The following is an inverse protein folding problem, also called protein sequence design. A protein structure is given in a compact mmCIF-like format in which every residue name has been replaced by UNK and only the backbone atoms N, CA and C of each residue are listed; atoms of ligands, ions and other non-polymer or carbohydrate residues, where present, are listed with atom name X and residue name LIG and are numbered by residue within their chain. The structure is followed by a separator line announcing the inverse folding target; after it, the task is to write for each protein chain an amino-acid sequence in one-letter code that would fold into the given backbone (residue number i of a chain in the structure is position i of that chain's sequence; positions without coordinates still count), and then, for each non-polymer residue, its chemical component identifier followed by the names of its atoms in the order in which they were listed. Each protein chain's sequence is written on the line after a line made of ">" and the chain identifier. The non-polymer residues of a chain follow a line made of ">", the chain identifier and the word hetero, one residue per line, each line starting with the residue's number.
data_IF_132022209236
#
_entry.id   IF_132022209236
#
_cell.length_a   1.000
_cell.length_b   1.000
_cell.length_c   1.000
_cell.angle_alpha   90.00
_cell.angle_beta   90.00
_cell.angle_gamma   90.00
#
_symmetry.space_group_name_H-M   'P 1'
#
loop_
_entity.id
_entity.type
_entity.pdbx_description
1 polymer ?
#
# COMPACT_ATOMS: atom_id res chain seq x y z
N UNK A 1 37.44 -28.02 5.67
CA UNK A 1 36.56 -26.71 6.42
C UNK A 1 36.80 -24.92 5.81
N UNK A 2 37.53 -25.27 5.27
CA UNK A 2 37.57 -23.62 4.45
C UNK A 2 36.16 -22.88 3.35
N UNK A 3 35.59 -24.22 2.91
CA UNK A 3 34.38 -23.93 2.10
C UNK A 3 32.86 -24.21 2.90
N UNK A 4 32.87 -24.42 4.18
CA UNK A 4 31.85 -23.76 5.41
C UNK A 4 31.74 -22.35 5.66
N UNK A 5 33.13 -22.10 5.85
CA UNK A 5 32.81 -20.47 6.21
C UNK A 5 33.19 -19.63 5.52
N UNK A 6 33.35 -19.98 4.39
CA UNK A 6 33.00 -18.49 3.21
C UNK A 6 31.16 -18.97 2.86
N UNK A 7 30.51 -19.84 2.71
CA UNK A 7 29.25 -20.03 2.50
C UNK A 7 28.79 -18.99 4.00
N UNK A 8 28.93 -19.07 4.79
CA UNK A 8 28.31 -18.60 6.03
C UNK A 8 28.67 -16.92 6.44
N UNK A 9 29.65 -16.66 5.53
CA UNK A 9 29.73 -15.23 5.46
C UNK A 9 28.91 -14.41 3.79
N UNK A 10 29.00 -15.34 3.29
CA UNK A 10 27.95 -14.95 1.95
C UNK A 10 26.12 -14.73 3.23
N UNK A 11 25.98 -16.04 3.30
CA UNK A 11 24.59 -15.50 3.86
C UNK A 11 24.56 -14.45 5.08
N UNK A 12 25.58 -14.19 5.88
CA UNK A 12 25.45 -13.54 6.93
C UNK A 12 25.21 -11.78 6.08
N UNK A 13 26.33 -11.59 5.43
CA UNK A 13 26.22 -10.19 4.07
C UNK A 13 24.90 -10.01 3.49
N UNK A 14 24.06 -11.38 2.84
CA UNK A 14 23.30 -11.15 2.40
C UNK A 14 21.98 -10.69 3.45
N UNK A 15 21.57 -11.39 4.08
CA UNK A 15 20.84 -10.71 4.90
C UNK A 15 20.96 -9.65 5.43
N UNK A 16 22.62 -8.83 6.08
CA UNK A 16 22.03 -7.48 6.20
C UNK A 16 22.20 -5.99 5.15
N UNK A 17 22.62 -7.23 4.23
CA UNK A 17 21.93 -6.24 2.98
C UNK A 17 20.54 -6.24 2.92
N UNK A 18 19.37 -7.31 3.42
CA UNK A 18 18.23 -7.27 2.25
C UNK A 18 17.22 -6.32 3.91
N UNK A 19 17.94 -6.35 5.27
CA UNK A 19 17.32 -5.51 6.33
C UNK A 19 17.24 -4.15 5.75
N UNK A 20 19.07 -3.81 5.53
CA UNK A 20 19.26 -2.28 4.86
C UNK A 20 17.91 -1.63 3.81
N UNK A 21 17.70 -2.75 2.62
CA UNK A 21 16.72 -2.59 1.84
C UNK A 21 15.40 -2.00 2.21
N UNK A 22 15.40 -3.10 3.14
CA UNK A 22 13.63 -2.62 3.39
C UNK A 22 13.31 -1.69 4.25
N UNK A 23 14.24 -1.27 5.13
CA UNK A 23 14.45 -0.13 6.02
C UNK A 23 14.65 1.44 5.05
N UNK A 24 15.21 1.02 4.18
CA UNK A 24 15.53 1.96 3.04
C UNK A 24 14.16 2.93 2.12
N UNK A 25 13.52 1.44 2.13
CA UNK A 25 12.32 1.77 0.96
C UNK A 25 10.99 1.90 2.23
N UNK A 26 11.09 1.59 3.15
CA UNK A 26 10.52 2.20 4.76
C UNK A 26 10.48 3.85 4.88
N UNK A 27 11.67 4.07 4.88
CA UNK A 27 12.22 5.61 4.99
C UNK A 27 11.84 6.25 3.91
N UNK A 28 12.04 6.24 2.77
CA UNK A 28 11.92 6.63 1.82
C UNK A 28 10.28 6.77 1.14
N UNK A 29 9.54 6.26 1.68
CA UNK A 29 7.96 5.85 1.23
C UNK A 29 7.60 6.95 2.59
N UNK A 30 7.83 6.73 3.89
CA UNK A 30 7.40 7.98 4.60
C UNK A 30 7.73 9.14 4.44
N UNK A 31 9.13 9.78 3.54
CA UNK A 31 9.25 10.38 2.74
C UNK A 31 8.52 11.09 1.93
N UNK A 32 7.95 10.85 0.77
CA UNK A 32 6.82 10.59 -0.30
C UNK A 32 5.50 11.02 0.49
N UNK A 33 5.15 10.21 1.38
CA UNK A 33 3.94 10.06 2.38
C UNK A 33 3.71 11.77 3.21
N UNK A 34 4.89 11.98 3.71
CA UNK A 34 5.03 13.38 3.99
C UNK A 34 5.07 14.31 2.80
N UNK A 35 5.74 14.11 1.82
CA UNK A 35 5.63 15.46 0.62
C UNK A 35 3.49 14.84 -0.08
N UNK A 36 3.49 13.49 0.02
CA UNK A 36 2.19 13.56 -0.60
C UNK A 36 1.28 14.46 0.80
N UNK A 37 1.29 14.52 1.65
CA UNK A 37 0.38 15.57 2.29
C UNK A 37 0.58 17.01 2.24
N UNK A 38 1.65 17.01 1.89
CA UNK A 38 1.96 18.70 1.76
C UNK A 38 1.21 18.89 0.09
N UNK A 39 1.55 18.09 -1.02
CA UNK A 39 0.96 18.35 -1.87
C UNK A 39 -0.48 18.31 -2.11
N UNK A 40 -1.39 17.85 -1.01
CA UNK A 40 -3.05 18.18 -1.07
C UNK A 40 -3.16 19.43 -0.72
N UNK A 41 -2.26 20.52 -0.15
CA UNK A 41 -2.48 21.73 0.57
C UNK A 41 -2.25 22.68 -0.83
N UNK A 42 -1.23 22.44 -1.50
CA UNK A 42 -1.00 23.32 -2.59
C UNK A 42 -2.41 22.83 -3.66
N UNK A 43 -2.71 21.33 -3.95
CA UNK A 43 -4.07 20.93 -4.60
C UNK A 43 -4.73 21.80 -4.43
N UNK A 44 -5.47 22.42 -3.68
CA UNK A 44 -6.50 22.72 -2.52
C UNK A 44 -6.16 24.05 -2.95
N UNK A 45 -4.99 25.04 -3.04
CA UNK A 45 -4.54 26.36 -2.72
C UNK A 45 -5.21 26.88 -4.23
N UNK A 46 -4.76 25.95 -5.07
CA UNK A 46 -4.72 25.84 -6.62
C UNK A 46 -6.13 25.91 -7.51
N UNK A 47 -6.44 25.24 -6.55
CA UNK A 47 -8.06 24.80 -6.89
C UNK A 47 -7.66 23.72 -8.05
N UNK A 48 -6.76 22.82 -8.13
CA UNK A 48 -6.12 21.69 -9.50
C UNK A 48 -7.46 20.51 -9.18
N UNK A 49 -8.02 20.35 -7.89
CA UNK A 49 -9.27 19.55 -7.75
C UNK A 49 -10.40 19.43 -8.54
N UNK A 50 -10.43 20.63 -8.65
CA UNK A 50 -11.91 21.15 -9.90
C UNK A 50 -11.12 20.84 -11.63
N UNK A 51 -10.12 20.90 -11.87
CA UNK A 51 -9.90 20.48 -13.24
C UNK A 51 -10.65 18.72 -13.72
N UNK A 52 -11.70 19.07 -14.49
CA UNK A 52 -12.72 18.07 -14.89
C UNK A 52 -11.96 16.75 -15.64
N UNK A 53 -10.67 16.56 -15.65
CA UNK A 53 -9.99 15.48 -16.13
C UNK A 53 -9.83 14.71 -14.92
N UNK A 54 -9.03 15.57 -14.11
CA UNK A 54 -8.91 14.78 -12.68
C UNK A 54 -9.63 14.30 -11.83
N UNK A 55 -10.94 15.01 -12.01
CA UNK A 55 -12.35 14.54 -11.20
C UNK A 55 -12.50 13.26 -12.05
N UNK A 56 -12.77 13.36 -13.17
CA UNK A 56 -12.92 11.79 -14.04
C UNK A 56 -12.06 10.90 -13.41
N UNK A 57 -10.99 10.84 -13.56
CA UNK A 57 -9.85 10.10 -13.14
C UNK A 57 -10.42 9.74 -11.88
N UNK A 58 -10.11 10.41 -11.18
CA UNK A 58 -10.54 10.45 -9.55
C UNK A 58 -11.69 9.39 -8.96
N UNK A 59 -12.67 9.76 -9.97
CA UNK A 59 -14.16 9.33 -9.94
C UNK A 59 -13.98 7.96 -10.05
N UNK A 60 -13.42 7.96 -11.23
CA UNK A 60 -13.22 6.32 -11.60
C UNK A 60 -12.49 5.22 -10.75
N UNK A 61 -11.47 6.04 -10.08
CA UNK A 61 -10.53 5.20 -9.15
C UNK A 61 -11.65 4.73 -7.98
N UNK A 62 -12.31 5.45 -7.27
CA UNK A 62 -13.07 5.65 -6.34
C UNK A 62 -13.95 4.54 -6.77
N UNK A 63 -14.82 4.45 -8.33
CA UNK A 63 -16.09 3.43 -8.39
C UNK A 63 -15.28 2.25 -8.18
N UNK A 64 -13.88 2.21 -9.19
CA UNK A 64 -13.31 0.51 -9.55
C UNK A 64 -12.85 -0.10 -8.15
N UNK A 65 -12.35 0.80 -7.07
CA UNK A 65 -11.90 1.06 -5.65
C UNK A 65 -13.44 -0.15 -5.14
N UNK A 66 -14.38 0.48 -4.75
CA UNK A 66 -15.83 0.08 -4.20
C UNK A 66 -16.43 -1.07 -5.05
N UNK A 67 -16.32 -0.95 -6.54
CA UNK A 67 -16.59 -2.33 -7.24
C UNK A 67 -15.42 -3.76 -6.56
N UNK A 68 -14.02 -3.54 -6.81
CA UNK A 68 -13.21 -4.23 -6.16
C UNK A 68 -14.04 -4.98 -4.70
N UNK A 69 -14.09 -3.87 -4.30
CA UNK A 69 -14.48 -4.44 -2.23
C UNK A 69 -15.29 -4.71 -2.28
N UNK A 70 -16.79 -4.28 -3.47
CA UNK A 70 -18.09 -5.46 -2.94
C UNK A 70 -18.07 -6.15 -3.59
N UNK A 71 -17.37 -6.54 -4.88
CA UNK A 71 -16.93 -8.47 -5.21
C UNK A 71 -15.98 -8.51 -3.94
N UNK A 72 -15.50 -8.78 -3.69
CA UNK A 72 -14.00 -9.34 -3.05
C UNK A 72 -15.43 -9.73 -1.63
N UNK A 73 -16.05 -8.71 -1.16
CA UNK A 73 -16.68 -9.51 0.62
C UNK A 73 -17.92 -10.08 -0.43
N UNK A 74 -18.64 -9.91 -1.66
CA UNK A 74 -19.45 -10.76 -2.06
C UNK A 74 -18.97 -11.97 -2.10
N UNK A 75 -18.03 -12.24 -2.37
CA UNK A 75 -17.15 -13.58 -2.88
C UNK A 75 -17.61 -14.94 -1.87
N UNK A 76 -17.94 -15.92 -2.28
CA UNK A 76 -18.94 -17.14 -1.61
C UNK A 76 -17.45 -17.70 -0.79
N UNK A 77 -16.26 -17.76 -1.14
CA UNK A 77 -15.08 -18.63 -0.89
C UNK A 77 -14.41 -17.25 0.90
N UNK A 78 -14.67 -15.85 0.35
CA UNK A 78 -14.17 -14.78 1.29
C UNK A 78 -15.01 -14.49 2.68
N UNK A 79 -16.40 -14.76 2.32
CA UNK A 79 -17.26 -14.37 3.48
C UNK A 79 -17.25 -15.36 4.58
N UNK A 80 -16.79 -16.38 5.04
CA UNK A 80 -16.48 -16.52 6.22
C UNK A 80 -15.52 -15.92 6.87
N UNK A 81 -14.28 -15.85 5.94
CA UNK A 81 -13.36 -14.65 6.36
C UNK A 81 -14.21 -13.51 6.92
N UNK A 82 -14.47 -12.79 6.15
CA UNK A 82 -14.92 -11.38 6.57
C UNK A 82 -16.00 -11.81 7.78
N UNK A 83 -16.97 -12.45 7.89
CA UNK A 83 -17.69 -12.77 9.21
C UNK A 83 -16.64 -12.67 10.21
N UNK A 84 -15.67 -13.63 10.53
CA UNK A 84 -14.87 -13.51 11.17
C UNK A 84 -14.00 -12.55 11.80
N UNK A 85 -13.58 -11.57 10.55
CA UNK A 85 -13.37 -10.01 10.57
C UNK A 85 -13.95 -9.25 11.60
N UNK A 86 -14.78 -9.21 11.04
CA UNK A 86 -15.89 -8.28 11.64
C UNK A 86 -16.29 -8.73 13.34
N UNK A 87 -16.63 -10.06 13.88
CA UNK A 87 -16.79 -10.42 14.61
C UNK A 87 -15.03 -10.03 15.93
N UNK A 88 -14.06 -10.04 15.29
CA UNK A 88 -12.86 -10.19 15.43
C UNK A 88 -12.75 -8.80 15.80
N UNK A 89 -12.87 -8.13 14.75
CA UNK A 89 -13.62 -6.11 15.06
C UNK A 89 -13.99 -5.86 16.00
N UNK A 90 -15.07 -6.29 16.14
CA UNK A 90 -16.31 -5.95 17.31
C UNK A 90 -15.41 -6.44 18.74
N UNK A 91 -14.84 -7.33 18.81
CA UNK A 91 -13.98 -7.48 20.27
C UNK A 91 -13.01 -6.92 20.24
N UNK A 92 -12.19 -6.10 19.03
CA UNK A 92 -11.17 -5.60 19.67
C UNK A 92 -11.54 -3.82 19.85
N UNK A 93 -13.17 -3.58 19.21
CA UNK A 93 -13.77 -2.37 19.66
C UNK A 93 -14.20 -2.55 21.38
N UNK A 94 -14.74 -3.47 21.55
CA UNK A 94 -15.13 -3.63 23.21
C UNK A 94 -14.14 -3.64 24.32
N UNK A 95 -13.02 -4.45 23.79
CA UNK A 95 -11.66 -4.59 24.72
C UNK A 95 -11.18 -2.85 24.73
N UNK A 96 -11.17 -2.02 23.45
CA UNK A 96 -10.86 -0.78 23.94
C UNK A 96 -11.66 -0.24 25.03
N UNK A 97 -13.27 0.15 24.46
CA UNK A 97 -14.22 0.58 25.72
C UNK A 97 -13.80 -0.07 26.55
N UNK A 98 -13.34 -0.97 27.26
CA UNK A 98 -13.11 -1.99 28.39
C UNK A 98 -11.77 -1.02 28.97
N UNK A 99 -10.78 -0.86 28.17
CA UNK A 99 -9.57 -0.28 28.55
C UNK A 99 -8.51 -1.64 28.80
N UNK A 100 -9.43 -2.83 28.25
CA UNK A 100 -8.36 -3.77 28.42
C UNK A 100 -7.54 -4.07 27.40
N UNK A 101 -5.88 -3.61 27.42
CA UNK A 101 -5.04 -3.45 26.38
C UNK A 101 -4.68 -4.88 25.90
N UNK A 102 -5.13 -6.16 26.89
CA UNK A 102 -4.48 -7.45 26.48
C UNK A 102 -5.30 -7.52 25.65
N UNK A 103 -7.16 -7.76 26.05
CA UNK A 103 -7.90 -8.25 24.76
C UNK A 103 -7.78 -7.33 23.13
N UNK A 104 -7.41 -6.47 23.71
CA UNK A 104 -7.39 -5.25 22.50
C UNK A 104 -5.98 -5.59 21.19
N UNK A 105 -4.92 -6.21 22.32
CA UNK A 105 -3.67 -6.38 21.52
C UNK A 105 -4.15 -7.76 20.69
N UNK A 106 -4.44 -8.66 22.06
CA UNK A 106 -4.80 -10.05 21.07
C UNK A 106 -5.87 -10.19 19.69
N UNK A 107 -6.91 -9.02 20.07
CA UNK A 107 -8.01 -9.08 19.18
C UNK A 107 -6.99 -8.58 17.65
N UNK A 108 -6.18 -7.51 18.03
CA UNK A 108 -5.76 -6.63 17.54
C UNK A 108 -4.90 -7.74 16.32
N UNK A 109 -4.39 -8.35 17.09
CA UNK A 109 -3.35 -9.69 16.20
C UNK A 109 -4.07 -10.70 15.38
N UNK A 110 -5.27 -10.91 16.17
CA UNK A 110 -6.13 -12.36 15.17
C UNK A 110 -6.70 -11.04 13.85
N UNK A 111 -7.25 -10.28 14.00
CA UNK A 111 -7.58 -9.36 12.81
C UNK A 111 -6.81 -9.56 11.84
N UNK A 112 -5.23 -8.69 12.48
CA UNK A 112 -4.73 -8.35 11.27
C UNK A 112 -4.40 -9.89 10.26
N UNK A 113 -4.01 -10.94 11.36
CA UNK A 113 -3.79 -12.15 10.24
C UNK A 113 -5.28 -12.58 9.67
N UNK A 114 -6.31 -12.02 9.86
CA UNK A 114 -7.33 -12.43 9.32
C UNK A 114 -7.11 -11.54 7.93
N UNK A 115 -6.96 -10.40 8.03
CA UNK A 115 -6.47 -9.81 6.99
C UNK A 115 -5.74 -9.73 5.90
N UNK A 116 -4.62 -10.45 6.34
CA UNK A 116 -3.52 -11.26 5.54
C UNK A 116 -4.43 -12.94 5.04
N UNK A 117 -5.15 -13.53 5.66
CA UNK A 117 -5.53 -14.15 5.04
C UNK A 117 -6.65 -14.26 3.66
N UNK A 118 -7.78 -13.18 4.25
CA UNK A 118 -8.24 -12.36 3.19
C UNK A 118 -7.83 -12.03 1.73
N UNK A 119 -6.34 -11.11 1.73
CA UNK A 119 -5.59 -10.67 0.89
C UNK A 119 -5.28 -11.93 0.00
N UNK A 120 -4.56 -13.13 0.69
CA UNK A 120 -4.00 -14.19 -0.21
C UNK A 120 -4.76 -14.84 -0.50
N UNK A 121 -6.25 -15.08 -0.11
CA UNK A 121 -7.11 -15.93 -0.60
C UNK A 121 -7.67 -15.37 -1.67
N UNK A 122 -7.82 -13.80 -1.72
CA UNK A 122 -8.27 -12.85 -3.10
C UNK A 122 -7.37 -12.99 -3.68
N UNK A 123 -6.05 -12.83 -3.39
CA UNK A 123 -5.01 -12.98 -4.37
C UNK A 123 -4.61 -14.01 -5.32
N UNK A 124 -5.91 -15.53 -5.00
CA UNK A 124 -6.04 -17.00 -5.99
C UNK A 124 -6.81 -16.86 -6.39
N UNK A 125 -8.13 -16.00 -6.52
CA UNK A 125 -9.26 -16.18 -7.47
C UNK A 125 -8.75 -14.85 -8.53
N UNK A 126 -8.60 -15.57 -9.78
CA UNK A 126 -8.65 -14.75 -11.15
C UNK A 126 -9.61 -13.60 -11.17
N UNK A 127 -11.33 -13.78 -10.80
CA UNK A 127 -12.22 -12.40 -10.94
C UNK A 127 -11.77 -11.08 -10.13
N UNK A 128 -11.53 -11.98 -8.78
CA UNK A 128 -10.67 -10.25 -8.04
C UNK A 128 -9.17 -10.37 -8.39
N UNK A 129 -8.48 -10.91 -9.03
CA UNK A 129 -7.34 -10.24 -9.60
C UNK A 129 -7.30 -9.59 -10.68
N UNK A 130 -8.48 -9.70 -11.42
CA UNK A 130 -8.55 -8.60 -12.64
C UNK A 130 -9.35 -7.45 -12.25
N UNK A 131 -10.55 -7.87 -10.66
CA UNK A 131 -10.93 -6.43 -10.72
C UNK A 131 -9.85 -5.28 -9.77
N UNK A 132 -9.10 -6.04 -8.97
CA UNK A 132 -8.06 -5.76 -8.61
C UNK A 132 -6.74 -4.66 -9.15
N UNK A 133 -6.82 -5.50 -10.37
CA UNK A 133 -6.17 -4.60 -10.85
C UNK A 133 -6.71 -3.69 -12.12
N UNK A 134 -7.76 -3.80 -12.63
CA UNK A 134 -8.12 -2.37 -12.80
C UNK A 134 -8.55 -1.29 -12.04
N UNK A 135 -9.11 -1.44 -10.70
CA UNK A 135 -8.25 -0.89 -9.06
C UNK A 135 -7.34 0.26 -8.91
N UNK A 136 -6.27 -0.91 -9.53
CA UNK A 136 -4.76 -0.31 -9.29
C UNK A 136 -4.53 0.90 -10.46
N UNK A 137 -4.84 0.14 -11.66
CA UNK A 137 -4.68 0.98 -13.09
C UNK A 137 -5.27 2.24 -12.81
N UNK A 138 -6.84 2.76 -12.81
CA UNK A 138 -7.72 3.44 -12.39
C UNK A 138 -7.13 4.18 -11.78
N UNK A 139 -6.45 4.02 -10.49
CA UNK A 139 -5.97 4.66 -9.80
C UNK A 139 -4.72 5.67 -9.89
N UNK A 140 -3.98 4.48 -10.47
CA UNK A 140 -2.65 4.79 -11.32
C UNK A 140 -2.77 6.33 -12.17
N UNK A 141 -3.87 6.29 -12.98
CA UNK A 141 -4.18 7.12 -13.99
C UNK A 141 -4.04 8.76 -13.32
N UNK A 142 -5.38 8.25 -12.12
CA UNK A 142 -5.63 9.70 -11.71
C UNK A 142 -4.76 10.14 -10.22
N UNK A 143 -3.42 9.24 -10.09
CA UNK A 143 -2.13 10.20 -9.05
C UNK A 143 -1.41 10.49 -10.36
N UNK A 144 -1.42 9.87 -11.38
CA UNK A 144 -0.52 10.36 -12.82
C UNK A 144 -1.15 11.83 -12.66
N UNK A 145 -2.34 11.77 -13.13
CA UNK A 145 -2.93 13.19 -13.82
C UNK A 145 -3.05 14.41 -12.43
N UNK A 146 -2.78 13.96 -11.45
CA UNK A 146 -2.65 14.93 -9.99
C UNK A 146 -1.34 15.30 -9.92
N UNK A 147 0.00 14.16 -10.69
CA UNK A 147 1.21 14.96 -10.99
C UNK A 147 1.46 16.02 -11.48
N UNK A 148 0.56 15.11 -12.72
CA UNK A 148 0.71 16.63 -14.09
C UNK A 148 0.19 18.07 -13.15
N UNK A 149 -0.69 17.95 -12.89
CA UNK A 149 -0.94 19.10 -12.43
C UNK A 149 -0.29 20.17 -11.10
N UNK A 150 -0.03 19.36 -10.37
CA UNK A 150 1.15 19.57 -10.05
C UNK A 150 2.27 20.25 -10.43
N UNK A 151 2.78 20.07 -11.75
CA UNK A 151 4.04 20.38 -12.50
C UNK A 151 3.31 22.12 -12.83
N UNK A 152 2.19 22.32 -12.61
CA UNK A 152 1.81 23.36 -13.73
C UNK A 152 1.56 24.79 -12.77
N UNK A 153 2.14 24.28 -11.42
CA UNK A 153 2.40 25.04 -10.11
C UNK A 153 3.85 25.47 -9.98
N UNK A 154 4.63 26.98 -9.39
CA UNK A 154 6.22 26.81 -9.07
C UNK A 154 6.03 25.97 -7.96
N UNK A 155 5.20 25.96 -6.80
CA UNK A 155 5.09 25.35 -5.30
C UNK A 155 5.22 23.70 -5.42
N UNK A 156 4.29 23.23 -6.77
CA UNK A 156 3.67 21.81 -6.67
C UNK A 156 4.61 21.52 -7.60
N UNK A 157 5.55 22.09 -8.62
CA UNK A 157 6.67 21.09 -9.45
C UNK A 157 7.81 20.87 -8.83
N UNK A 158 8.67 21.40 -7.71
CA UNK A 158 9.44 20.79 -6.95
C UNK A 158 8.91 19.70 -6.07
N UNK A 159 8.11 19.76 -5.54
CA UNK A 159 7.05 18.39 -5.07
C UNK A 159 6.48 16.96 -5.97
N UNK A 160 6.60 17.33 -7.26
CA UNK A 160 6.06 16.25 -8.49
C UNK A 160 7.19 16.02 -8.57
N UNK A 161 8.49 16.43 -9.36
CA UNK A 161 9.80 15.82 -9.77
C UNK A 161 10.16 15.05 -8.47
N UNK A 162 10.63 15.53 -6.92
CA UNK A 162 11.01 14.72 -5.91
C UNK A 162 9.82 13.20 -5.59
N UNK A 163 8.75 13.68 -5.54
CA UNK A 163 7.91 12.12 -5.69
C UNK A 163 8.50 11.13 -6.72
N UNK A 164 8.38 11.54 -8.03
CA UNK A 164 8.98 10.48 -9.16
C UNK A 164 10.42 10.24 -9.05
N UNK A 165 11.22 10.67 -8.27
CA UNK A 165 12.52 10.58 -8.14
C UNK A 165 12.05 9.35 -6.83
N UNK A 166 11.23 9.35 -5.78
CA UNK A 166 11.49 9.07 -4.66
C UNK A 166 10.98 7.43 -5.27
N UNK A 167 9.67 7.81 -6.28
CA UNK A 167 8.98 6.51 -6.54
C UNK A 167 9.93 5.58 -7.47
N UNK A 168 10.70 6.11 -8.22
CA UNK A 168 11.79 5.36 -8.93
C UNK A 168 12.77 4.64 -8.07
N UNK A 169 13.56 5.57 -7.05
CA UNK A 169 14.38 4.74 -6.27
C UNK A 169 13.73 3.86 -5.21
N UNK A 170 12.61 3.62 -4.67
CA UNK A 170 11.67 2.67 -4.60
C UNK A 170 11.03 1.48 -5.05
N UNK A 171 10.84 1.77 -6.52
CA UNK A 171 11.19 0.44 -7.48
C UNK A 171 12.40 -0.10 -7.99
N UNK A 172 13.64 0.52 -8.21
CA UNK A 172 14.48 -0.23 -8.07
C UNK A 172 15.02 -1.34 -6.68
N UNK A 173 15.08 -0.14 -5.84
CA UNK A 173 15.27 -1.17 -4.59
C UNK A 173 14.38 -2.85 -4.52
N UNK A 174 12.96 -2.07 -4.91
CA UNK A 174 11.89 -3.59 -4.49
C UNK A 174 12.39 -4.68 -5.89
N UNK A 175 13.25 -3.97 -6.91
CA UNK A 175 13.50 -5.04 -8.43
C UNK A 175 14.54 -6.06 -7.44
N UNK A 176 15.60 -5.09 -6.83
CA UNK A 176 16.79 -5.45 -6.15
C UNK A 176 16.42 -6.51 -5.38
N UNK A 177 15.34 -6.57 -4.54
CA UNK A 177 14.92 -7.19 -3.32
C UNK A 177 14.12 -8.81 -4.15
N UNK A 178 13.89 -8.77 -5.60
CA UNK A 178 13.26 -9.34 -5.62
C UNK A 178 14.24 -10.21 -6.56
N UNK A 179 15.46 -10.12 -6.81
CA UNK A 179 16.16 -10.40 -7.48
C UNK A 179 17.36 -11.53 -6.30
N UNK A 180 16.89 -10.80 -5.24
CA UNK A 180 18.07 -11.57 -4.00
C UNK A 180 17.02 -12.52 -3.60
N UNK A 181 15.78 -13.14 -3.43
CA UNK A 181 14.95 -14.26 -3.24
C UNK A 181 15.68 -15.16 -4.25
N UNK A 182 16.52 -16.25 -3.48
CA UNK A 182 17.28 -17.65 -3.81
C UNK A 182 16.11 -18.25 -4.55
#
# INVERSE_FOLDING_TARGET
>A
MKLLHTLAILSLTLITASANIHDDIRQLSREKFKLTLQTGKIFSKHQLHENAEYEKLQSASLAASREYNQTRRAHPTLKPLYAKSDATQKKMIQARMNKDREASSAATREFTQIRMEIEKTAASIPELKAAQQKAIDANTAAEAKKLELLQTVPEGKAHAEKIEALDAKITELRKQMKLTKP
#
